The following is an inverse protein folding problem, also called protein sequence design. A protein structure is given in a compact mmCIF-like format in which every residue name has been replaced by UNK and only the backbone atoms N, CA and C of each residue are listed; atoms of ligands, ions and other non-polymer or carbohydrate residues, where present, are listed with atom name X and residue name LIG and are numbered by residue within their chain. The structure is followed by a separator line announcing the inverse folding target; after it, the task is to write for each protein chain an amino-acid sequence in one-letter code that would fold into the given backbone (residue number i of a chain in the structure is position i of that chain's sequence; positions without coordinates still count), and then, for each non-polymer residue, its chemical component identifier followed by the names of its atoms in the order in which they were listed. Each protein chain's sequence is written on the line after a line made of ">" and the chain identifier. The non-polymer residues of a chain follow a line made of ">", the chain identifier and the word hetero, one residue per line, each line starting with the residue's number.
data_IF_239058846828
#
_entry.id   IF_239058846828
#
_cell.length_a   1.000
_cell.length_b   1.000
_cell.length_c   1.000
_cell.angle_alpha   90.00
_cell.angle_beta   90.00
_cell.angle_gamma   90.00
#
_symmetry.space_group_name_H-M   'P 1'
#
loop_
_entity.id
_entity.type
_entity.pdbx_description
1 polymer ?
#
# COMPACT_ATOMS: atom_id res chain seq x y z
N UNK A 1 -20.02 29.64 -11.69
CA UNK A 1 -20.31 28.64 -11.27
C UNK A 1 -19.46 27.64 -10.74
N UNK A 2 -18.98 27.11 -11.52
CA UNK A 2 -17.87 25.90 -11.46
C UNK A 2 -16.48 26.30 -10.37
N UNK A 3 -16.36 27.12 -10.29
CA UNK A 3 -14.86 27.89 -9.78
C UNK A 3 -15.77 27.64 -8.12
N UNK A 4 -16.44 28.47 -8.13
CA UNK A 4 -17.08 28.59 -6.88
C UNK A 4 -17.11 27.41 -5.69
N UNK A 5 -17.82 26.09 -6.63
CA UNK A 5 -18.01 25.13 -5.92
C UNK A 5 -16.80 24.17 -5.61
N UNK A 6 -15.65 24.34 -6.84
CA UNK A 6 -14.57 24.06 -6.88
C UNK A 6 -13.38 24.64 -5.12
N UNK A 7 -13.55 26.10 -5.47
CA UNK A 7 -13.29 26.56 -4.21
C UNK A 7 -13.97 26.64 -2.82
N UNK A 8 -15.24 26.15 -2.73
CA UNK A 8 -15.53 25.52 -1.42
C UNK A 8 -14.84 24.15 -1.14
N UNK A 9 -15.17 23.61 -1.95
CA UNK A 9 -14.59 22.00 -1.74
C UNK A 9 -13.31 22.21 -1.06
N UNK A 10 -12.43 23.35 -1.76
CA UNK A 10 -10.95 23.40 -1.47
C UNK A 10 -10.49 23.79 -0.17
N UNK A 11 -12.03 24.74 0.47
CA UNK A 11 -12.04 25.12 1.57
C UNK A 11 -12.25 24.62 2.77
N UNK A 12 -13.16 23.50 2.32
CA UNK A 12 -13.51 22.42 3.12
C UNK A 12 -12.22 21.35 3.61
N UNK A 13 -11.45 21.35 2.46
CA UNK A 13 -10.45 20.06 2.70
C UNK A 13 -9.29 21.15 3.56
N UNK A 14 -9.50 22.23 3.44
CA UNK A 14 -8.56 23.16 4.24
C UNK A 14 -9.11 23.14 5.67
N UNK A 15 -10.25 23.52 5.88
CA UNK A 15 -11.13 23.44 7.05
C UNK A 15 -10.64 22.39 8.24
N UNK A 16 -10.87 21.08 7.04
CA UNK A 16 -10.96 19.73 8.06
C UNK A 16 -9.39 19.21 7.74
N UNK A 17 -8.43 19.93 7.91
CA UNK A 17 -7.40 19.13 7.44
C UNK A 17 -6.84 17.94 6.67
N UNK A 18 -7.16 17.80 5.69
CA UNK A 18 -7.43 16.83 4.70
C UNK A 18 -6.07 17.06 4.08
N UNK A 19 -6.04 18.51 3.68
CA UNK A 19 -4.80 18.96 3.13
C UNK A 19 -3.47 19.21 3.86
N UNK A 20 -3.30 19.03 4.97
CA UNK A 20 -2.36 19.13 5.89
C UNK A 20 -1.99 17.01 5.92
N UNK A 21 -2.47 16.64 6.38
CA UNK A 21 -2.84 14.86 6.21
C UNK A 21 -2.13 14.54 5.12
N UNK A 22 -2.44 15.13 3.66
CA UNK A 22 -2.14 14.52 2.33
C UNK A 22 -0.65 15.38 1.74
N UNK A 23 0.05 16.16 2.35
CA UNK A 23 0.88 17.21 2.03
C UNK A 23 1.70 16.95 3.00
N UNK A 24 1.61 16.86 4.13
CA UNK A 24 2.60 16.76 5.18
C UNK A 24 2.34 15.13 5.84
N UNK A 25 3.48 14.10 5.26
CA UNK A 25 3.74 12.65 5.03
C UNK A 25 4.03 12.93 6.67
N UNK A 26 3.61 11.83 7.14
CA UNK A 26 4.26 11.64 8.85
C UNK A 26 5.98 11.83 8.73
N UNK A 27 6.64 12.57 8.19
CA UNK A 27 7.82 12.29 8.12
C UNK A 27 8.40 13.89 9.67
N UNK A 28 8.70 13.73 10.24
CA UNK A 28 9.40 14.32 11.39
C UNK A 28 10.79 14.66 11.23
N UNK A 29 11.60 15.59 11.70
CA UNK A 29 12.47 16.46 11.15
C UNK A 29 13.93 15.27 10.30
N UNK A 30 13.67 15.61 9.25
CA UNK A 30 14.91 15.40 8.31
C UNK A 30 15.41 16.40 8.29
N UNK A 31 16.62 16.12 9.38
CA UNK A 31 18.16 17.05 9.01
C UNK A 31 18.66 16.42 7.75
N UNK A 32 19.67 17.06 6.90
CA UNK A 32 20.35 16.88 5.76
C UNK A 32 20.03 15.96 5.15
N UNK A 33 20.14 16.22 3.69
CA UNK A 33 19.97 15.81 2.53
C UNK A 33 19.47 16.46 1.10
N UNK A 34 20.63 17.36 0.59
CA UNK A 34 20.03 17.62 -0.81
C UNK A 34 19.47 16.70 -1.67
N UNK A 35 18.32 16.54 -1.02
CA UNK A 35 17.67 15.59 -2.72
C UNK A 35 16.98 16.48 -3.38
N UNK A 36 17.24 16.59 -4.38
CA UNK A 36 17.34 17.24 -6.30
C UNK A 36 15.43 17.49 -5.95
N UNK A 37 15.14 18.22 -5.89
CA UNK A 37 13.86 18.90 -6.45
C UNK A 37 13.62 17.88 -7.69
N UNK A 38 13.14 16.96 -7.55
CA UNK A 38 11.96 16.18 -9.08
C UNK A 38 10.52 16.72 -8.77
N UNK A 39 10.73 17.95 -9.36
CA UNK A 39 9.68 18.54 -9.71
C UNK A 39 8.46 17.47 -10.67
N UNK A 40 7.21 16.80 -10.33
CA UNK A 40 7.05 15.49 -10.55
C UNK A 40 6.38 15.78 -11.85
N UNK A 41 6.62 14.78 -12.85
CA UNK A 41 6.28 15.11 -14.31
C UNK A 41 5.15 16.04 -14.30
N UNK A 42 3.96 15.87 -13.37
CA UNK A 42 2.96 16.67 -13.75
C UNK A 42 3.04 18.31 -13.92
N UNK A 43 4.09 18.93 -13.45
CA UNK A 43 4.06 20.08 -14.11
C UNK A 43 5.11 20.55 -14.96
N UNK A 44 5.96 19.42 -16.10
CA UNK A 44 6.40 19.33 -16.87
C UNK A 44 5.55 19.60 -17.69
N UNK A 45 4.04 18.91 -17.81
CA UNK A 45 2.80 18.60 -18.87
C UNK A 45 2.44 20.08 -18.47
N UNK A 46 2.38 20.64 -17.70
CA UNK A 46 1.68 22.28 -17.28
C UNK A 46 2.48 23.51 -18.19
N UNK A 47 3.60 23.23 -18.47
CA UNK A 47 4.38 24.36 -18.92
C UNK A 47 4.80 24.39 -20.74
N UNK A 48 4.14 22.92 -21.20
CA UNK A 48 3.92 23.22 -22.47
C UNK A 48 5.94 23.30 -23.14
N UNK A 49 6.46 21.98 -22.63
CA UNK A 49 8.03 21.62 -23.27
C UNK A 49 7.34 20.38 -23.73
N UNK A 50 7.29 20.28 -24.90
CA UNK A 50 7.77 18.96 -26.20
C UNK A 50 9.14 18.21 -26.16
N UNK A 51 9.30 17.06 -25.64
CA UNK A 51 10.18 16.80 -25.94
C UNK A 51 10.32 16.00 -27.05
N UNK A 52 11.19 16.04 -27.98
CA UNK A 52 11.04 15.36 -29.38
C UNK A 52 11.05 13.77 -29.42
N UNK A 53 10.84 13.02 -29.83
CA UNK A 53 10.37 11.78 -30.44
C UNK A 53 11.52 10.87 -30.32
N UNK A 54 11.20 9.85 -29.95
CA UNK A 54 12.66 8.25 -29.62
C UNK A 54 11.48 7.34 -29.85
N UNK A 55 11.27 6.10 -30.50
CA UNK A 55 10.61 4.81 -30.53
C UNK A 55 10.32 4.10 -29.10
N UNK A 56 9.28 4.39 -29.02
CA UNK A 56 9.37 2.57 -28.30
C UNK A 56 8.00 2.25 -28.69
N UNK A 57 7.55 1.04 -29.16
CA UNK A 57 6.58 -0.40 -29.25
C UNK A 57 5.96 -0.78 -27.76
N UNK A 58 4.57 -0.58 -28.26
CA UNK A 58 3.63 -1.67 -27.29
C UNK A 58 2.21 -0.17 -26.66
N UNK A 59 1.39 -0.53 -27.74
CA UNK A 59 0.01 -0.06 -27.23
C UNK A 59 -0.30 -0.98 -26.27
N UNK A 60 0.00 -0.97 -24.77
CA UNK A 60 -1.06 -1.28 -23.70
C UNK A 60 -1.37 -0.57 -23.65
N UNK A 61 -2.71 -0.24 -23.22
CA UNK A 61 -4.14 -0.02 -22.82
C UNK A 61 -3.92 0.56 -21.29
N UNK A 62 -2.98 2.04 -20.89
CA UNK A 62 -2.89 2.38 -20.13
C UNK A 62 -4.06 3.38 -19.64
N UNK A 63 -5.39 2.37 -19.09
CA UNK A 63 -6.29 2.67 -18.44
C UNK A 63 -5.85 2.98 -17.25
N UNK A 64 -5.06 4.24 -16.98
CA UNK A 64 -3.99 4.31 -15.51
C UNK A 64 -5.44 4.44 -14.59
N UNK A 65 -5.84 3.56 -13.42
CA UNK A 65 -6.49 3.63 -12.55
C UNK A 65 -5.89 4.91 -11.93
N UNK A 66 -6.94 5.46 -11.51
CA UNK A 66 -6.83 6.69 -10.62
C UNK A 66 -6.57 6.23 -8.92
N UNK A 67 -5.41 7.15 -8.67
CA UNK A 67 -5.22 6.50 -7.63
C UNK A 67 -6.34 6.31 -6.38
N UNK A 68 -6.52 4.97 -5.42
CA UNK A 68 -7.31 5.19 -4.37
C UNK A 68 -7.95 6.87 -4.23
N UNK A 69 -6.78 7.50 -3.63
CA UNK A 69 -6.90 8.21 -2.85
C UNK A 69 -7.81 9.39 -3.95
N UNK A 70 -7.53 9.32 -5.14
CA UNK A 70 -8.19 10.03 -5.97
C UNK A 70 -9.34 9.73 -6.48
N UNK A 71 -10.21 8.50 -6.41
CA UNK A 71 -11.40 8.37 -6.19
C UNK A 71 -12.37 8.29 -5.28
N UNK A 72 -11.74 8.10 -4.00
CA UNK A 72 -12.23 8.62 -2.34
C UNK A 72 -12.78 10.14 -2.33
N UNK A 73 -11.41 11.05 -2.78
CA UNK A 73 -11.52 12.71 -2.57
C UNK A 73 -12.63 13.08 -3.95
N UNK A 74 -12.58 11.90 -5.31
CA UNK A 74 -14.33 12.38 -6.40
C UNK A 74 -15.29 11.68 -5.45
N UNK A 75 -15.42 10.93 -4.71
CA UNK A 75 -16.80 10.69 -4.18
C UNK A 75 -17.25 11.79 -2.78
N UNK A 76 -15.95 11.97 -2.28
CA UNK A 76 -16.19 12.90 -1.29
C UNK A 76 -16.35 14.62 -1.42
N UNK A 77 -16.40 14.85 -3.11
CA UNK A 77 -16.72 16.08 -3.65
C UNK A 77 -18.00 15.68 -4.08
N UNK A 78 -18.27 14.99 -4.78
CA UNK A 78 -19.88 13.80 -5.41
C UNK A 78 -20.86 14.33 -4.56
N UNK A 79 -20.53 13.86 -2.69
CA UNK A 79 -21.45 14.09 -1.54
C UNK A 79 -22.48 15.37 -1.90
N UNK A 80 -23.73 15.23 -2.06
CA UNK A 80 -24.35 16.61 -1.63
C UNK A 80 -24.70 17.17 -0.44
N UNK A 81 -24.63 16.20 0.64
CA UNK A 81 -23.93 16.82 2.08
C UNK A 81 -22.64 16.66 2.52
N UNK A 82 -21.52 17.66 2.97
CA UNK A 82 -20.57 17.13 2.97
C UNK A 82 -20.68 16.67 4.66
N UNK A 83 -19.98 15.61 4.69
CA UNK A 83 -19.70 15.12 6.12
C UNK A 83 -18.63 16.02 6.91
N UNK A 84 -19.64 15.81 7.98
CA UNK A 84 -18.99 16.81 9.48
C UNK A 84 -17.53 16.75 9.66
N UNK A 85 -16.94 15.08 9.24
CA UNK A 85 -15.63 14.57 9.43
C UNK A 85 -15.03 14.43 8.14
N UNK A 86 -14.41 15.28 7.62
CA UNK A 86 -13.91 14.65 5.90
C UNK A 86 -13.08 13.51 6.28
N UNK A 87 -11.90 13.61 7.26
CA UNK A 87 -10.71 13.11 7.26
C UNK A 87 -11.18 11.20 8.04
N UNK A 88 -12.06 11.21 8.57
CA UNK A 88 -13.31 10.09 8.66
C UNK A 88 -13.57 9.08 7.88
N UNK A 89 -14.20 9.96 6.88
CA UNK A 89 -15.28 9.62 5.30
C UNK A 89 -13.34 8.60 4.31
N UNK A 90 -12.83 9.39 4.87
CA UNK A 90 -11.29 9.34 3.70
C UNK A 90 -10.97 7.67 4.54
N UNK A 91 -11.16 7.64 6.19
CA UNK A 91 -10.08 6.58 6.15
C UNK A 91 -11.57 5.34 6.23
N UNK A 92 -12.85 5.62 6.21
CA UNK A 92 -13.46 4.30 5.99
C UNK A 92 -13.11 4.00 4.88
N UNK A 93 -13.29 4.74 3.48
CA UNK A 93 -13.36 4.19 2.31
C UNK A 93 -11.76 3.71 1.63
N UNK A 94 -10.34 4.41 2.39
CA UNK A 94 -9.14 3.88 2.30
C UNK A 94 -9.36 2.47 2.85
N UNK A 95 -9.78 2.12 3.56
CA UNK A 95 -9.88 0.69 4.40
C UNK A 95 -8.88 0.99 5.68
N UNK A 96 -8.08 1.87 5.90
CA UNK A 96 -7.11 2.51 6.65
C UNK A 96 -7.54 2.43 8.30
N UNK A 97 -8.89 2.00 8.54
CA UNK A 97 -9.57 2.09 10.03
C UNK A 97 -10.82 1.39 10.70
N UNK A 98 -10.80 0.36 9.94
CA UNK A 98 -11.97 -0.70 10.43
C UNK A 98 -10.88 -1.82 10.44
N UNK A 99 -11.07 -2.24 12.03
CA UNK A 99 -10.90 -3.48 12.32
C UNK A 99 -11.57 -4.37 11.73
N UNK A 100 -12.53 -3.91 11.22
CA UNK A 100 -14.03 -4.58 10.83
C UNK A 100 -13.93 -5.11 9.42
N UNK A 101 -13.02 -5.28 8.63
CA UNK A 101 -12.75 -5.67 7.14
C UNK A 101 -13.01 -7.66 7.45
N UNK A 102 -14.20 -8.05 7.25
CA UNK A 102 -14.38 -9.14 7.40
C UNK A 102 -13.57 -10.39 6.84
N UNK A 103 -12.45 -9.68 5.32
CA UNK A 103 -11.61 -10.34 4.70
C UNK A 103 -10.61 -10.36 5.23
N UNK A 104 -10.18 -9.69 6.30
CA UNK A 104 -9.02 -9.53 6.46
C UNK A 104 -8.67 -10.36 7.89
N UNK A 105 -10.10 -10.35 8.37
CA UNK A 105 -10.27 -11.68 9.64
C UNK A 105 -10.34 -12.74 8.78
N UNK A 106 -10.50 -13.05 7.95
CA UNK A 106 -10.68 -14.61 7.50
C UNK A 106 -9.10 -14.96 7.10
N UNK A 107 -8.65 -13.70 6.62
CA UNK A 107 -7.56 -14.15 6.40
C UNK A 107 -6.75 -14.39 7.66
N UNK A 108 -6.80 -14.01 8.26
CA UNK A 108 -6.07 -14.20 9.95
C UNK A 108 -6.39 -15.29 10.54
N UNK A 109 -7.07 -15.81 10.28
CA UNK A 109 -7.78 -17.10 10.37
C UNK A 109 -7.09 -18.60 9.84
N UNK A 110 -7.01 -17.84 8.11
CA UNK A 110 -6.21 -19.04 7.17
C UNK A 110 -4.76 -19.07 7.76
N UNK A 111 -4.48 -17.80 8.04
CA UNK A 111 -2.53 -17.79 8.45
C UNK A 111 -2.32 -18.51 9.74
N UNK A 112 -3.62 -18.15 10.75
CA UNK A 112 -3.17 -19.08 11.91
C UNK A 112 -3.55 -20.81 12.10
N UNK A 113 -4.33 -21.12 11.02
CA UNK A 113 -4.51 -22.44 10.68
C UNK A 113 -2.98 -22.98 9.83
N UNK A 114 -2.83 -22.38 8.89
CA UNK A 114 -1.39 -22.31 8.01
C UNK A 114 -0.34 -22.32 9.29
N UNK A 115 -0.15 -21.62 9.80
CA UNK A 115 0.78 -21.98 10.73
C UNK A 115 0.95 -22.78 11.86
N UNK A 116 -0.23 -23.51 12.87
CA UNK A 116 -0.91 -24.58 13.36
C UNK A 116 -0.37 -25.89 12.83
N UNK A 117 -0.73 -26.03 10.86
CA UNK A 117 -0.31 -27.34 10.06
C UNK A 117 0.87 -27.37 10.36
N UNK A 118 1.80 -26.11 9.88
CA UNK A 118 3.00 -26.03 9.76
C UNK A 118 4.02 -26.36 10.89
N UNK A 119 3.84 -26.01 12.12
CA UNK A 119 4.27 -26.61 13.50
C UNK A 119 4.27 -27.79 13.60
N UNK A 120 2.95 -28.54 13.36
CA UNK A 120 2.20 -29.93 13.27
C UNK A 120 3.28 -30.52 12.47
N UNK A 121 3.56 -30.39 11.03
CA UNK A 121 4.25 -31.32 10.28
C UNK A 121 5.89 -30.97 10.46
N UNK A 122 6.56 -29.94 10.74
CA UNK A 122 7.86 -29.78 11.82
C UNK A 122 8.12 -30.62 12.75
N UNK A 123 6.71 -30.54 13.78
CA UNK A 123 7.62 -31.59 14.75
C UNK A 123 7.39 -32.66 14.92
N UNK A 124 6.81 -33.28 13.39
CA UNK A 124 6.64 -34.63 12.96
C UNK A 124 7.89 -34.98 12.09
N UNK A 125 8.49 -34.12 11.23
CA UNK A 125 9.45 -34.10 10.73
C UNK A 125 10.67 -34.50 12.03
N UNK A 126 10.88 -33.81 13.24
CA UNK A 126 11.66 -33.86 13.89
C UNK A 126 11.42 -35.04 14.84
N UNK A 127 10.64 -35.60 14.99
CA UNK A 127 9.78 -36.93 15.33
C UNK A 127 10.71 -37.58 14.21
N UNK A 128 10.56 -37.38 13.11
CA UNK A 128 10.32 -38.92 12.22
C UNK A 128 12.05 -38.81 11.85
N UNK A 129 13.36 -37.44 12.20
CA UNK A 129 14.95 -37.23 11.74
C UNK A 129 15.16 -38.21 13.21
N UNK A 130 15.14 -37.86 13.85
CA UNK A 130 15.35 -38.12 15.52
C UNK A 130 15.18 -39.85 15.41
N UNK A 131 14.14 -40.59 14.74
CA UNK A 131 13.92 -41.99 14.80
C UNK A 131 14.39 -42.27 13.69
N UNK A 132 15.00 -41.48 12.92
CA UNK A 132 15.98 -42.11 11.46
C UNK A 132 17.39 -42.49 11.82
N UNK A 133 17.75 -41.23 12.90
CA UNK A 133 18.68 -41.13 13.34
C UNK A 133 18.90 -42.44 14.12
N UNK A 134 18.22 -42.98 14.46
CA UNK A 134 18.59 -44.25 15.67
C UNK A 134 18.71 -45.36 14.29
N UNK A 135 18.44 -45.36 13.40
CA UNK A 135 18.82 -46.17 11.96
C UNK A 135 20.05 -46.27 10.85
N UNK A 136 20.74 -44.90 11.43
CA UNK A 136 21.67 -44.58 10.77
C UNK A 136 22.51 -45.11 11.65
N UNK A 137 23.51 -45.89 10.62
CA UNK A 137 24.67 -46.97 11.10
C UNK A 137 25.56 -45.86 12.25
N UNK A 138 26.52 -45.88 12.83
CA UNK A 138 27.88 -45.34 13.00
C UNK A 138 28.56 -45.37 11.54
N UNK A 139 28.55 -43.82 11.40
CA UNK A 139 29.49 -43.46 10.11
C UNK A 139 30.59 -44.49 10.57
N UNK A 140 31.02 -45.23 10.29
CA UNK A 140 32.90 -45.69 10.25
C UNK A 140 33.06 -44.52 9.27
N UNK A 141 33.70 -43.09 10.37
CA UNK A 141 34.42 -42.48 9.56
C UNK A 141 36.41 -43.66 9.48
N UNK A 142 36.14 -44.27 8.14
CA UNK A 142 37.56 -44.64 7.49
C UNK A 142 37.15 -44.78 6.25
N UNK A 143 37.74 -43.56 5.65
CA UNK A 143 38.74 -43.86 4.23
C UNK A 143 37.79 -44.06 2.93
N UNK A 144 39.33 -43.29 1.94
CA UNK A 144 38.84 -43.55 0.16
C UNK A 144 37.74 -43.01 -0.13
N UNK A 145 38.07 -42.10 -1.14
CA UNK A 145 39.04 -41.74 -1.97
C UNK A 145 39.09 -40.40 -2.18
#
# INVERSE_FOLDING_TARGET
>A
AADSKREQFRRYLEKSGVLDTLTKGEHGPREGSSCRRRVPHAVVVFLGAVPRTGRDVGQEGNRRDPPRVQRVLVALYEEPEKPNSALDFLKHHLGAATPENPEIELLRLELAEMKEKYEAIVEENKKLKTKLAQYEPPQEEKRAE
#
